data_IF_798768801046
#
_entry.id   IF_798768801046
#
_cell.length_a   1.000
_cell.length_b   1.000
_cell.length_c   1.000
_cell.angle_alpha   90.00
_cell.angle_beta   90.00
_cell.angle_gamma   90.00
#
_symmetry.space_group_name_H-M   'P 1'
#
loop_
_entity.id
_entity.type
_entity.pdbx_description
1 polymer ?
#
# COMPACT_ATOMS: atom_id res chain seq x y z
N UNK A 1 11.37 -0.95 -55.60
CA UNK A 1 10.65 -1.22 -54.30
C UNK A 1 10.49 -1.54 -53.22
N UNK A 2 12.12 -1.97 -53.17
CA UNK A 2 12.63 -2.99 -52.23
C UNK A 2 13.32 -1.52 -50.76
N UNK A 3 13.78 -1.21 -50.76
CA UNK A 3 14.08 0.23 -50.26
C UNK A 3 13.22 0.59 -48.95
N UNK A 4 11.87 0.68 -49.61
CA UNK A 4 10.72 1.18 -48.33
C UNK A 4 10.21 0.45 -48.04
N UNK A 5 10.16 -0.86 -48.09
CA UNK A 5 9.86 -2.01 -47.41
C UNK A 5 10.79 -2.06 -46.11
N UNK A 6 12.18 -2.14 -46.19
CA UNK A 6 12.96 -2.22 -45.30
C UNK A 6 13.68 -1.02 -44.69
N UNK A 7 12.49 0.19 -44.59
CA UNK A 7 12.79 1.32 -44.14
C UNK A 7 10.99 1.37 -43.19
N UNK A 8 10.51 0.69 -43.54
CA UNK A 8 9.24 0.39 -42.86
C UNK A 8 9.30 -0.46 -41.81
N UNK A 9 10.02 -1.48 -41.99
CA UNK A 9 10.33 -3.03 -41.11
C UNK A 9 11.07 -2.00 -40.15
N UNK A 10 11.83 -1.27 -40.05
CA UNK A 10 13.19 -0.84 -39.44
C UNK A 10 12.54 0.64 -38.06
N UNK A 11 11.58 1.17 -39.02
CA UNK A 11 10.31 2.13 -37.97
C UNK A 11 9.43 0.82 -37.28
N UNK A 12 8.97 0.00 -37.57
CA UNK A 12 7.93 -0.96 -36.67
C UNK A 12 8.64 -1.69 -35.76
N UNK A 13 10.29 -1.94 -36.39
CA UNK A 13 10.90 -2.79 -35.17
C UNK A 13 11.63 -1.57 -33.91
N UNK A 14 11.62 0.05 -34.34
CA UNK A 14 11.86 0.55 -33.24
C UNK A 14 10.85 1.12 -32.26
N UNK A 15 9.25 1.57 -32.83
CA UNK A 15 8.03 1.48 -32.32
C UNK A 15 8.48 0.39 -31.38
N UNK A 16 8.10 -1.28 -31.35
CA UNK A 16 7.61 -2.01 -30.85
C UNK A 16 9.02 -2.20 -29.70
N UNK A 17 10.45 -1.65 -29.92
CA UNK A 17 11.70 -1.45 -28.57
C UNK A 17 11.08 -0.35 -28.11
N UNK A 18 10.06 0.86 -28.68
CA UNK A 18 9.72 1.89 -27.68
C UNK A 18 8.99 1.07 -26.47
N UNK A 19 7.92 0.29 -27.41
CA UNK A 19 6.41 0.16 -26.49
C UNK A 19 7.15 -1.04 -24.93
N UNK A 20 8.45 -1.82 -25.69
CA UNK A 20 8.84 -2.73 -25.01
C UNK A 20 9.28 -2.47 -23.90
N UNK A 21 10.11 -1.57 -23.40
CA UNK A 21 10.72 -0.07 -23.11
C UNK A 21 9.18 0.56 -21.68
N UNK A 22 8.43 1.12 -22.73
CA UNK A 22 7.62 1.34 -21.92
C UNK A 22 6.88 0.96 -20.97
N UNK A 23 6.34 -0.66 -21.22
CA UNK A 23 5.66 -2.25 -21.27
C UNK A 23 7.18 -2.02 -19.18
N UNK A 24 8.58 -1.78 -19.42
CA UNK A 24 9.36 -2.00 -18.66
C UNK A 24 9.19 -0.90 -17.13
N UNK A 25 9.29 0.08 -17.87
CA UNK A 25 9.19 1.22 -16.52
C UNK A 25 7.63 1.03 -16.53
N UNK A 26 6.66 0.70 -16.75
CA UNK A 26 5.02 0.45 -16.34
C UNK A 26 5.16 -0.49 -14.60
N UNK A 27 6.30 -1.67 -15.73
CA UNK A 27 6.39 -2.61 -14.50
C UNK A 27 7.22 -2.06 -13.61
N UNK A 28 8.09 -1.94 -13.86
CA UNK A 28 8.94 -1.06 -12.45
C UNK A 28 7.81 0.03 -11.38
N UNK A 29 7.25 0.95 -11.89
CA UNK A 29 6.37 2.08 -11.68
C UNK A 29 5.14 0.91 -10.61
N UNK A 30 5.09 -0.07 -10.96
CA UNK A 30 3.92 -0.95 -10.08
C UNK A 30 4.78 -1.82 -9.00
N UNK A 31 6.58 -2.09 -9.44
CA UNK A 31 7.14 -2.79 -8.37
C UNK A 31 7.20 -1.58 -7.16
N UNK A 32 7.56 -0.37 -7.32
CA UNK A 32 8.34 0.70 -6.63
C UNK A 32 6.68 0.61 -5.79
N UNK A 33 5.35 0.72 -6.53
CA UNK A 33 4.19 0.67 -5.53
C UNK A 33 4.10 -0.37 -4.42
N UNK A 34 4.58 -1.78 -5.29
CA UNK A 34 4.15 -2.96 -4.17
C UNK A 34 5.42 -2.82 -3.22
N UNK A 35 6.64 -1.69 -2.97
CA UNK A 35 7.64 -2.01 -1.90
C UNK A 35 7.02 -1.22 -0.75
N UNK A 36 6.19 0.08 -1.56
CA UNK A 36 5.94 1.34 -0.72
C UNK A 36 5.09 0.50 0.45
N UNK A 37 3.53 -0.18 -0.46
CA UNK A 37 2.67 -1.52 0.09
C UNK A 37 3.03 -2.30 1.36
N UNK A 38 4.70 -2.83 0.65
CA UNK A 38 5.04 -3.74 1.79
C UNK A 38 5.82 -3.06 3.14
N UNK A 39 5.98 -1.54 2.76
CA UNK A 39 6.68 -0.88 4.27
C UNK A 39 5.24 -0.36 4.53
N UNK A 40 4.29 0.20 4.42
CA UNK A 40 3.11 0.13 5.27
C UNK A 40 2.50 -1.03 5.92
N UNK A 41 2.40 -2.21 5.18
CA UNK A 41 2.09 -3.27 6.05
C UNK A 41 3.12 -3.70 7.02
N UNK A 42 4.65 -3.48 7.26
CA UNK A 42 5.08 -3.74 8.54
C UNK A 42 4.81 -2.25 9.50
N UNK A 43 5.10 -1.65 9.53
CA UNK A 43 4.52 -0.14 9.73
C UNK A 43 2.76 -1.01 10.80
N UNK A 44 2.07 -1.07 10.16
CA UNK A 44 0.76 -1.46 10.13
C UNK A 44 0.57 -2.33 11.51
N UNK A 45 1.57 -3.61 11.38
CA UNK A 45 2.03 -4.62 12.41
C UNK A 45 2.72 -4.42 13.20
N UNK A 46 3.76 -3.35 13.22
CA UNK A 46 4.28 -2.93 14.11
C UNK A 46 3.86 -2.12 15.22
N UNK A 47 2.40 -1.38 14.63
CA UNK A 47 1.94 -0.64 15.33
C UNK A 47 0.42 -1.54 15.90
N UNK A 48 -0.26 -2.93 15.61
CA UNK A 48 -0.88 -3.41 16.29
C UNK A 48 0.03 -4.29 17.38
N UNK A 49 1.02 -4.47 17.29
CA UNK A 49 2.20 -5.32 18.35
C UNK A 49 2.13 -4.35 19.37
N UNK A 50 2.39 -3.03 18.91
CA UNK A 50 2.48 -2.21 20.01
C UNK A 50 1.33 -1.80 20.53
N UNK A 51 -0.11 -1.82 20.13
CA UNK A 51 -0.97 -1.57 20.59
C UNK A 51 -1.45 -3.00 21.56
N UNK A 52 -1.04 -4.13 21.19
CA UNK A 52 -1.17 -5.15 21.98
C UNK A 52 -0.83 -5.14 23.55
N UNK A 53 0.58 -4.58 23.40
CA UNK A 53 1.27 -4.67 24.66
C UNK A 53 0.56 -3.53 25.45
N UNK A 54 0.74 -1.89 24.94
CA UNK A 54 0.11 -0.98 26.03
C UNK A 54 -1.38 -1.51 26.58
N UNK A 55 -2.25 -2.23 25.66
CA UNK A 55 -3.17 -2.55 25.79
C UNK A 55 -3.15 -4.17 27.15
N UNK A 56 -2.50 -4.92 27.32
CA UNK A 56 -1.73 -5.99 27.90
C UNK A 56 -1.45 -4.95 29.61
N UNK A 57 -0.79 -4.52 28.93
CA UNK A 57 -0.15 -3.45 30.75
C UNK A 57 -1.20 -2.58 31.22
N UNK A 58 -1.86 -2.00 29.81
CA UNK A 58 -3.27 -1.58 30.78
C UNK A 58 -3.88 -2.47 31.57
N UNK A 59 -4.62 -3.17 31.24
CA UNK A 59 -5.04 -4.33 32.01
C UNK A 59 -4.87 -5.04 33.11
N UNK A 60 -3.29 -4.82 33.24
CA UNK A 60 -2.95 -5.26 34.39
C UNK A 60 -2.95 -4.65 34.91
N UNK A 61 -2.77 -3.28 35.51
CA UNK A 61 -2.86 -1.61 36.05
C UNK A 61 -4.74 -2.09 36.95
N UNK A 62 -5.04 -1.95 35.53
CA UNK A 62 -6.70 -2.42 36.14
C UNK A 62 -6.66 -3.18 36.98
N UNK A 63 -6.57 -4.67 37.04
CA UNK A 63 -6.77 -5.54 38.03
C UNK A 63 -6.15 -4.96 39.02
N UNK A 64 -4.78 -4.49 39.11
CA UNK A 64 -4.32 -4.21 40.25
C UNK A 64 -4.81 -3.07 41.45
N UNK A 65 -5.53 -2.11 40.52
CA UNK A 65 -6.30 -0.96 40.89
C UNK A 65 -7.53 -1.85 41.42
N UNK A 66 -8.12 -2.50 41.19
CA UNK A 66 -9.19 -3.50 41.37
C UNK A 66 -8.74 -3.92 42.78
N UNK A 67 -7.66 -5.11 42.89
CA UNK A 67 -6.98 -5.79 44.02
C UNK A 67 -6.36 -4.24 44.79
N UNK A 68 -6.48 -3.32 44.93
CA UNK A 68 -6.01 -2.30 45.68
C UNK A 68 -4.12 -2.52 46.02
N UNK A 69 -3.74 -3.24 45.15
CA UNK A 69 -2.33 -3.14 44.84
C UNK A 69 -1.88 -1.77 44.45
N UNK A 70 -2.13 -0.88 43.32
CA UNK A 70 -2.06 -0.29 42.74
C UNK A 70 -3.16 1.27 42.74
N UNK A 71 -2.33 2.62 43.14
CA UNK A 71 -3.28 3.71 42.78
C UNK A 71 -2.73 4.74 42.10
N UNK A 72 -1.25 4.40 41.33
CA UNK A 72 -0.64 6.01 40.85
C UNK A 72 -0.75 5.69 39.49
N UNK A 73 -1.65 7.07 39.46
CA UNK A 73 -2.60 7.35 37.71
C UNK A 73 -1.53 7.78 36.70
N UNK A 74 -0.17 8.42 37.31
CA UNK A 74 1.04 8.53 36.83
C UNK A 74 2.01 7.77 35.57
N UNK A 75 1.70 6.37 36.00
CA UNK A 75 2.16 5.09 34.84
C UNK A 75 1.37 5.50 33.88
N UNK A 76 0.09 5.40 34.11
CA UNK A 76 -0.67 5.45 33.19
C UNK A 76 -0.93 6.48 32.09
N UNK A 77 -0.70 7.79 32.70
CA UNK A 77 0.00 9.21 31.83
C UNK A 77 1.04 8.77 30.87
N UNK A 78 1.85 7.99 31.33
CA UNK A 78 2.50 7.52 30.40
C UNK A 78 2.17 6.48 29.21
N UNK A 79 1.54 6.14 28.92
CA UNK A 79 0.99 5.73 27.92
C UNK A 79 0.10 6.62 26.45
N UNK A 80 -0.49 7.71 27.18
CA UNK A 80 -0.96 8.62 26.99
C UNK A 80 -0.34 9.32 25.29
N UNK A 81 1.34 9.68 25.54
CA UNK A 81 2.06 10.39 24.66
C UNK A 81 2.22 8.89 23.87
N UNK A 82 2.74 7.96 24.14
CA UNK A 82 2.96 7.22 22.84
C UNK A 82 1.75 6.73 21.75
N UNK A 83 0.37 6.75 22.68
CA UNK A 83 -0.73 6.63 21.73
C UNK A 83 -1.28 7.87 21.13
N UNK A 84 -1.00 8.99 21.35
CA UNK A 84 -0.69 10.13 20.84
C UNK A 84 -0.19 9.92 19.42
N UNK A 85 1.38 9.43 19.93
CA UNK A 85 1.89 9.41 18.62
C UNK A 85 1.67 7.95 17.33
N UNK A 86 1.11 6.93 17.91
CA UNK A 86 0.32 6.28 16.94
C UNK A 86 -0.73 6.84 16.53
N UNK A 87 -1.12 7.80 16.98
CA UNK A 87 -2.87 8.65 15.84
C UNK A 87 -1.63 9.45 14.62
N UNK A 88 -0.55 9.63 15.05
CA UNK A 88 -0.26 10.52 13.49
C UNK A 88 0.70 9.43 12.96
N UNK A 89 0.98 8.46 13.28
CA UNK A 89 1.52 7.28 12.14
C UNK A 89 0.47 6.96 11.17
N UNK A 90 -0.47 6.67 12.56
CA UNK A 90 -1.93 6.33 11.52
C UNK A 90 -2.36 7.02 10.27
N UNK A 91 -2.62 8.70 10.62
CA UNK A 91 -2.84 9.86 10.07
C UNK A 91 -1.70 9.62 8.59
N UNK A 92 -0.55 9.48 9.17
CA UNK A 92 0.72 9.02 8.04
C UNK A 92 0.19 8.27 7.07
N UNK A 93 -0.04 7.33 7.46
CA UNK A 93 -0.54 5.93 6.43
C UNK A 93 -1.41 6.46 5.99
N UNK A 94 -2.70 6.80 6.33
CA UNK A 94 -3.80 6.77 5.82
C UNK A 94 -3.67 7.94 4.15
N UNK A 95 -2.98 8.89 4.81
CA UNK A 95 -2.67 10.32 3.57
C UNK A 95 -1.32 9.37 2.66
N UNK A 96 -0.77 8.39 2.60
CA UNK A 96 0.07 7.79 1.70
C UNK A 96 -0.86 6.46 1.24
N UNK A 97 -2.01 6.04 1.70
CA UNK A 97 -2.47 4.97 1.27
C UNK A 97 -3.16 5.92 0.18
N UNK A 98 -4.24 7.05 0.48
CA UNK A 98 -5.07 8.28 -0.56
C UNK A 98 -4.05 8.20 -1.20
N UNK A 99 -2.54 8.80 -1.34
CA UNK A 99 -2.05 9.17 -2.88
C UNK A 99 -1.49 7.69 -3.78
N UNK A 100 -1.27 6.57 -3.43
CA UNK A 100 -1.05 5.19 -3.86
C UNK A 100 -2.58 4.92 -4.45
N UNK A 101 -3.40 5.49 -3.73
CA UNK A 101 -4.74 5.22 -4.90
C UNK A 101 -4.81 5.73 -5.54
N UNK A 102 -4.79 7.29 -5.99
CA UNK A 102 -4.57 8.40 -7.31
C UNK A 102 -3.38 7.49 -8.01
N UNK A 103 -2.28 7.17 -7.61
CA UNK A 103 -1.53 6.67 -8.45
C UNK A 103 -1.65 5.19 -9.22
N UNK A 104 -1.99 4.40 -8.32
CA UNK A 104 -3.05 3.11 -8.90
C UNK A 104 -4.33 3.11 -9.99
N UNK A 105 -5.21 4.34 -9.63
CA UNK A 105 -5.75 4.57 -10.65
C UNK A 105 -5.52 5.03 -12.00
N UNK A 106 -4.37 6.18 -11.66
CA UNK A 106 -3.85 7.07 -12.72
C UNK A 106 -3.33 6.08 -13.53
N UNK A 107 -2.47 4.50 -13.08
CA UNK A 107 -1.94 3.78 -13.95
C UNK A 107 -3.09 3.13 -14.54
N UNK A 108 -3.99 2.95 -13.52
CA UNK A 108 -5.24 2.04 -14.43
C UNK A 108 -5.76 2.59 -15.25
N UNK A 109 -5.79 3.89 -15.53
CA UNK A 109 -6.60 4.86 -16.68
C UNK A 109 -5.86 4.69 -18.05
N UNK A 110 -4.69 4.13 -18.26
CA UNK A 110 -3.64 3.65 -19.18
C UNK A 110 -3.83 2.44 -19.58
N UNK A 111 -4.99 1.34 -19.00
CA UNK A 111 -4.69 -0.33 -19.40
C UNK A 111 -5.60 -0.33 -20.85
N UNK A 112 -6.86 0.83 -21.44
CA UNK A 112 -7.56 0.58 -21.94
C UNK A 112 -6.63 0.73 -23.26
N UNK A 113 -5.83 1.77 -23.68
CA UNK A 113 -4.60 2.50 -24.24
C UNK A 113 -3.72 1.12 -24.73
N UNK A 114 -3.37 0.61 -23.33
CA UNK A 114 -2.48 -0.39 -23.43
C UNK A 114 -2.85 -1.92 -24.05
N UNK A 115 -4.43 -2.16 -23.72
CA UNK A 115 -4.34 -2.95 -24.17
C UNK A 115 -4.74 -3.41 -25.79
N UNK A 116 -5.61 -2.15 -26.38
CA UNK A 116 -5.41 -1.86 -27.68
C UNK A 116 -3.94 -2.30 -28.44
N UNK A 117 -3.02 -1.69 -27.92
CA UNK A 117 -1.46 -1.83 -28.56
C UNK A 117 -1.59 -3.04 -28.37
N UNK A 118 -1.19 -4.09 -26.91
CA UNK A 118 -1.41 -5.23 -27.13
C UNK A 118 -2.14 -6.19 -27.81
N UNK A 119 -3.05 -5.73 -28.41
CA UNK A 119 -4.14 -6.42 -29.72
C UNK A 119 -3.53 -6.41 -30.70
N UNK A 120 -2.69 -5.15 -31.11
CA UNK A 120 -2.50 -5.15 -32.32
C UNK A 120 -0.99 -5.33 -32.50
N UNK A 121 -0.21 -5.40 -31.75
CA UNK A 121 1.01 -6.19 -31.13
C UNK A 121 0.94 -7.84 -31.66
N UNK A 122 -0.20 -8.57 -31.26
CA UNK A 122 0.24 -9.78 -31.33
C UNK A 122 -0.68 -10.25 -33.15
N UNK A 123 -0.73 -9.13 -33.81
CA UNK A 123 -0.96 -9.51 -35.26
C UNK A 123 0.24 -9.25 -36.24
N UNK A 124 1.28 -8.61 -35.60
CA UNK A 124 2.73 -8.09 -35.80
C UNK A 124 3.36 -9.76 -35.50
N UNK A 125 3.08 -10.43 -34.41
CA UNK A 125 4.19 -11.84 -34.35
C UNK A 125 5.62 -11.67 -34.70
N UNK A 126 6.21 -10.37 -33.98
CA UNK A 126 7.41 -10.45 -33.85
C UNK A 126 7.87 -11.31 -32.55
N UNK A 127 9.13 -11.27 -32.40
CA UNK A 127 9.89 -11.83 -31.16
C UNK A 127 9.66 -10.43 -29.88
N UNK A 128 9.74 -9.09 -30.26
CA UNK A 128 10.10 -8.09 -29.17
C UNK A 128 8.34 -8.01 -28.91
N UNK A 129 7.28 -7.77 -30.40
CA UNK A 129 5.52 -7.47 -29.79
C UNK A 129 5.62 -9.18 -29.09
N UNK A 130 6.30 -10.01 -28.45
CA UNK A 130 5.49 -11.07 -27.98
C UNK A 130 6.13 -10.68 -26.76
N UNK A 131 7.25 -9.78 -26.49
CA UNK A 131 7.88 -9.39 -25.28
C UNK A 131 7.41 -8.49 -24.75
N UNK A 132 6.97 -7.41 -25.50
CA UNK A 132 5.84 -6.29 -25.04
C UNK A 132 4.80 -6.78 -24.27
N UNK A 133 4.38 -7.71 -24.54
CA UNK A 133 2.75 -8.32 -24.80
C UNK A 133 2.68 -9.07 -23.32
N UNK A 134 3.87 -9.94 -22.93
CA UNK A 134 4.30 -10.23 -21.68
C UNK A 134 4.67 -9.39 -20.56
N UNK A 135 5.36 -8.22 -20.90
CA UNK A 135 5.92 -7.00 -19.96
C UNK A 135 4.12 -6.71 -19.77
N UNK A 136 3.81 -6.57 -20.19
CA UNK A 136 2.48 -5.68 -20.28
C UNK A 136 1.26 -6.57 -19.80
N UNK A 137 1.40 -7.63 -19.41
CA UNK A 137 0.81 -8.39 -18.74
C UNK A 137 0.97 -8.72 -17.33
N UNK A 138 2.59 -9.13 -17.20
CA UNK A 138 3.13 -8.93 -15.81
C UNK A 138 2.80 -7.66 -15.01
N UNK A 139 2.94 -6.29 -15.96
CA UNK A 139 2.64 -5.32 -15.24
C UNK A 139 1.32 -5.00 -14.88
N UNK A 140 0.01 -5.24 -15.41
CA UNK A 140 -0.94 -5.44 -14.80
C UNK A 140 -1.59 -6.36 -13.91
N UNK A 141 -0.83 -7.55 -13.78
CA UNK A 141 -0.90 -8.66 -12.64
C UNK A 141 -0.73 -7.95 -11.21
N UNK A 142 0.35 -7.23 -12.04
CA UNK A 142 1.06 -6.53 -10.29
C UNK A 142 0.24 -5.25 -10.23
N UNK A 143 -0.39 -4.69 -10.91
CA UNK A 143 -1.41 -3.05 -10.81
C UNK A 143 -2.26 -3.63 -9.84
N UNK A 144 -3.34 -5.13 -10.61
CA UNK A 144 -4.31 -5.34 -9.94
C UNK A 144 -3.84 -5.81 -8.52
N UNK A 145 -2.83 -6.65 -8.19
CA UNK A 145 -2.08 -7.42 -6.76
C UNK A 145 -2.27 -5.80 -5.95
N UNK A 146 -1.82 -4.95 -6.60
CA UNK A 146 -1.22 -3.33 -5.67
C UNK A 146 -2.41 -3.32 -5.48
N UNK A 147 -3.38 -2.87 -6.54
CA UNK A 147 -4.50 -2.28 -5.86
C UNK A 147 -5.62 -2.86 -4.34
N UNK A 148 -5.21 -4.08 -4.74
CA UNK A 148 -6.23 -5.28 -3.62
C UNK A 148 -5.24 -5.07 -2.08
N UNK A 149 -4.01 -4.93 -2.23
CA UNK A 149 -3.34 -5.02 -1.04
C UNK A 149 -3.43 -3.58 -0.27
N UNK A 150 -3.88 -2.80 -1.11
CA UNK A 150 -3.87 -1.46 -0.82
C UNK A 150 -5.36 -1.27 0.09
N UNK A 151 -6.32 -2.06 -0.86
CA UNK A 151 -7.19 -2.02 -0.05
C UNK A 151 -7.48 -2.63 1.40
N UNK A 152 -6.38 -3.95 1.35
CA UNK A 152 -6.64 -4.74 3.16
C UNK A 152 -5.96 -3.68 3.79
N UNK A 153 -4.69 -2.92 3.27
CA UNK A 153 -4.08 -2.11 4.24
C UNK A 153 -5.17 -0.83 4.49
N UNK A 154 -5.61 -0.29 4.07
CA UNK A 154 -7.10 0.66 4.09
C UNK A 154 -7.57 0.16 4.96
N UNK A 155 -8.58 -1.51 5.15
CA UNK A 155 -9.02 -1.86 6.44
C UNK A 155 -8.34 -2.04 7.50
N UNK A 156 -6.97 -2.42 7.16
CA UNK A 156 -6.18 -2.72 8.65
C UNK A 156 -6.09 -1.26 9.48
N UNK A 157 -5.66 -0.44 8.39
CA UNK A 157 -5.88 0.92 9.12
C UNK A 157 -6.88 1.67 9.83
N UNK A 158 -8.08 1.34 9.56
CA UNK A 158 -9.41 1.72 10.34
C UNK A 158 -9.00 1.19 11.29
N UNK A 159 -8.98 -0.55 11.43
CA UNK A 159 -9.66 -1.22 12.50
C UNK A 159 -8.52 -0.79 13.41
N UNK A 160 -7.21 -0.51 13.14
CA UNK A 160 -6.05 -0.19 14.49
C UNK A 160 -6.27 1.39 14.80
N UNK A 161 -6.65 2.03 13.85
CA UNK A 161 -7.21 3.35 14.53
C UNK A 161 -8.22 2.96 15.59
N UNK A 162 -9.37 2.47 15.35
CA UNK A 162 -10.63 2.34 15.75
C UNK A 162 -10.10 1.68 17.26
N UNK A 163 -9.68 0.89 17.29
CA UNK A 163 -8.31 0.03 18.52
C UNK A 163 -8.11 0.74 19.07
N UNK A 164 -7.00 1.63 18.76
CA UNK A 164 -6.15 3.28 19.40
C UNK A 164 -7.28 3.99 20.09
N UNK A 165 -8.42 4.55 19.15
CA UNK A 165 -9.25 5.53 19.73
C UNK A 165 -9.83 4.91 20.87
N UNK A 166 -10.16 3.55 20.90
CA UNK A 166 -10.92 2.96 22.09
C UNK A 166 -10.55 2.87 23.14
N UNK A 167 -9.08 2.37 23.09
CA UNK A 167 -7.75 2.33 24.39
C UNK A 167 -8.14 3.67 24.69
N UNK A 168 -7.65 4.92 23.86
CA UNK A 168 -7.63 6.02 24.69
C UNK A 168 -9.10 6.49 25.01
N UNK A 169 -9.96 6.07 25.15
CA UNK A 169 -10.89 6.45 25.72
C UNK A 169 -11.03 5.52 26.99
N UNK A 170 -10.92 4.56 26.56
CA UNK A 170 -10.72 3.72 27.77
C UNK A 170 -9.67 3.90 29.53
N UNK A 171 -8.53 4.34 28.84
CA UNK A 171 -7.66 5.06 29.74
C UNK A 171 -8.13 6.42 30.25
N UNK A 172 -8.96 7.25 29.34
CA UNK A 172 -9.85 8.56 29.68
C UNK A 172 -11.17 8.20 31.38
N UNK A 173 -11.64 7.60 30.25
CA UNK A 173 -12.54 7.06 31.29
C UNK A 173 -11.99 6.19 32.54
N UNK A 174 -10.97 5.57 32.80
CA UNK A 174 -9.98 4.96 34.12
C UNK A 174 -9.24 6.46 34.91
N UNK A 175 -8.40 7.67 34.60
CA UNK A 175 -8.10 8.45 34.73
C UNK A 175 -9.34 9.51 35.44
N UNK A 176 -10.65 9.37 34.91
CA UNK A 176 -11.33 10.20 35.38
C UNK A 176 -12.39 9.74 36.37
N UNK A 177 -12.54 8.53 36.84
CA UNK A 177 -13.20 7.59 37.43
C UNK A 177 -12.22 7.73 38.84
N UNK A 178 -11.99 8.44 39.69
CA UNK A 178 -11.86 9.17 41.37
C UNK A 178 -10.25 9.38 41.11
#
# INVERSE_FOLDING_TARGET
>A
MENKNDELLIKLDNSIKSLLRSAREFKKENENISNILLQLAEMLDNIDKTLEIIEKNFQLIIKNRESGKFSNNEIIKKFVKPLENLIKVIENIENTSNNLKNEIENCASSIPTLKEITDKLKIINIASSTQAIEEFKIAYDMLENNRKKLDELIDKTKILKDKLENLLLQIDDFLNKH
#
